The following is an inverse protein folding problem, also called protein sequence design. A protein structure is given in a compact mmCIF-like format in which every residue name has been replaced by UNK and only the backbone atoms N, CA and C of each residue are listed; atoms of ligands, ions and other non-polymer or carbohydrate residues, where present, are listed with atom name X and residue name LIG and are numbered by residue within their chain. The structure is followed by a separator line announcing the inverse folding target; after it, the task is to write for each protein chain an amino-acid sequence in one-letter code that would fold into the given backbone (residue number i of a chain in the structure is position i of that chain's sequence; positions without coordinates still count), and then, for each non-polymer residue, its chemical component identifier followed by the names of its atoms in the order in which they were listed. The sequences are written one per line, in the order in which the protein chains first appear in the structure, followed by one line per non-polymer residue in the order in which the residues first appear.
data_IF_041051510678
#
_entry.id   IF_041051510678
#
_cell.length_a   1.000
_cell.length_b   1.000
_cell.length_c   1.000
_cell.angle_alpha   90.00
_cell.angle_beta   90.00
_cell.angle_gamma   90.00
#
_symmetry.space_group_name_H-M   'P 1'
#
loop_
_entity.id
_entity.type
_entity.pdbx_description
1 polymer ?
#
# COMPACT_ATOMS: atom_id res chain seq x y z
N UNK A 1 10.55 -8.73 46.10
CA UNK A 1 11.70 -7.80 45.57
C UNK A 1 11.19 -7.60 44.29
N UNK A 2 10.45 -5.72 43.79
CA UNK A 2 10.38 -5.61 42.80
C UNK A 2 11.45 -6.37 41.54
N UNK A 3 10.47 -6.87 40.82
CA UNK A 3 10.89 -7.04 39.46
C UNK A 3 11.08 -5.90 38.67
N UNK A 4 12.42 -5.12 38.62
CA UNK A 4 12.33 -4.22 37.42
C UNK A 4 12.36 -4.82 36.53
N UNK A 5 11.33 -4.91 35.99
CA UNK A 5 10.88 -5.29 34.60
C UNK A 5 11.63 -3.97 33.60
N UNK A 6 13.08 -4.84 33.36
CA UNK A 6 13.49 -3.98 32.14
C UNK A 6 12.55 -3.89 31.04
N UNK A 7 11.90 -2.35 30.69
CA UNK A 7 10.84 -2.70 29.76
C UNK A 7 12.22 -2.28 29.06
N UNK A 8 12.45 -3.58 27.98
CA UNK A 8 13.31 -4.23 26.89
C UNK A 8 12.50 -2.67 25.57
N UNK A 9 13.32 -1.91 24.84
CA UNK A 9 12.59 -1.30 24.19
C UNK A 9 12.04 -2.12 23.25
N UNK A 10 10.85 -2.01 22.90
CA UNK A 10 10.16 -2.68 21.50
C UNK A 10 10.87 -2.51 20.20
N UNK A 11 11.80 -1.85 20.32
CA UNK A 11 12.38 -1.89 18.70
C UNK A 11 14.25 -1.52 19.45
N UNK A 12 15.06 -1.66 18.41
CA UNK A 12 16.65 -1.39 18.97
C UNK A 12 16.69 0.09 17.88
N UNK A 13 15.78 0.24 17.30
CA UNK A 13 16.02 1.88 16.15
C UNK A 13 16.07 2.78 17.18
N UNK A 14 16.58 3.78 17.03
CA UNK A 14 16.87 4.90 17.75
C UNK A 14 15.26 5.58 16.93
N UNK A 15 14.68 6.45 18.33
CA UNK A 15 13.35 7.22 18.07
C UNK A 15 13.55 8.01 17.03
N UNK A 16 12.73 8.22 15.59
CA UNK A 16 12.83 9.36 14.44
C UNK A 16 13.52 9.44 13.67
N UNK A 17 14.69 8.29 13.65
CA UNK A 17 15.29 8.13 13.04
C UNK A 17 15.12 7.48 11.33
N UNK A 18 15.38 8.32 10.40
CA UNK A 18 15.44 8.09 9.06
C UNK A 18 16.83 7.30 8.78
N UNK A 19 16.81 5.67 8.63
CA UNK A 19 17.79 5.12 8.27
C UNK A 19 18.10 3.93 7.05
N UNK A 20 18.80 4.65 5.84
CA UNK A 20 18.74 4.17 4.70
C UNK A 20 19.10 2.61 5.16
N UNK A 21 18.78 1.58 4.53
CA UNK A 21 19.41 0.07 4.79
C UNK A 21 19.24 -0.27 6.14
N UNK A 22 18.49 0.81 7.22
CA UNK A 22 18.52 0.54 8.57
C UNK A 22 19.83 0.24 9.54
N UNK A 23 20.64 1.40 9.04
CA UNK A 23 21.86 1.22 9.45
C UNK A 23 22.07 2.20 10.62
N UNK A 24 22.77 1.97 11.89
CA UNK A 24 22.83 2.57 12.75
C UNK A 24 23.90 1.88 13.15
N UNK A 25 25.04 2.41 14.56
CA UNK A 25 25.73 2.03 15.06
C UNK A 25 27.03 1.25 14.43
N UNK A 26 26.98 1.81 13.04
CA UNK A 26 28.40 1.27 12.31
C UNK A 26 27.74 -0.53 12.17
N UNK A 27 26.39 -1.07 12.63
CA UNK A 27 25.67 -2.36 11.92
C UNK A 27 25.49 -2.56 10.81
N UNK A 28 26.32 -3.27 9.83
CA UNK A 28 25.40 -3.70 8.55
C UNK A 28 24.49 -5.03 9.05
N UNK A 29 23.20 -4.22 8.43
CA UNK A 29 22.16 -5.49 8.80
C UNK A 29 21.73 -6.46 7.97
N UNK A 30 21.67 -5.97 6.61
CA UNK A 30 21.90 -7.03 5.94
C UNK A 30 23.34 -6.99 5.26
N UNK A 31 23.48 -8.37 4.73
CA UNK A 31 24.97 -8.79 4.68
C UNK A 31 24.87 -8.67 3.10
N UNK A 32 26.60 -8.31 2.56
CA UNK A 32 26.01 -8.13 0.95
C UNK A 32 25.97 -9.56 0.21
N UNK A 33 24.84 -9.14 -0.58
CA UNK A 33 24.51 -10.43 -1.89
C UNK A 33 25.83 -10.66 -2.42
N UNK A 34 26.05 -11.78 -2.30
CA UNK A 34 27.48 -12.15 -3.28
C UNK A 34 26.81 -12.60 -4.66
N UNK A 35 28.02 -12.84 -5.91
CA UNK A 35 27.40 -12.25 -7.51
C UNK A 35 26.76 -13.76 -7.64
N UNK A 36 26.74 -15.13 -6.81
CA UNK A 36 26.23 -16.55 -6.66
C UNK A 36 25.25 -16.59 -6.38
N UNK A 37 24.55 -15.40 -5.48
CA UNK A 37 23.09 -15.75 -4.40
C UNK A 37 22.43 -16.10 -5.17
N UNK A 38 21.44 -17.11 -4.66
CA UNK A 38 20.89 -18.22 -5.23
C UNK A 38 19.10 -17.53 -5.87
N UNK A 39 19.43 -15.99 -5.14
CA UNK A 39 18.18 -15.20 -5.00
C UNK A 39 18.46 -14.00 -6.22
N UNK A 40 19.32 -14.21 -6.48
CA UNK A 40 19.80 -12.95 -8.11
C UNK A 40 18.58 -13.66 -8.73
N UNK A 41 18.00 -12.53 -8.97
CA UNK A 41 17.15 -12.24 -10.42
C UNK A 41 15.74 -12.83 -9.77
N UNK A 42 15.46 -13.08 -8.69
CA UNK A 42 13.86 -12.76 -8.20
C UNK A 42 13.28 -11.73 -8.07
N UNK A 43 12.15 -11.79 -8.39
CA UNK A 43 11.49 -10.66 -8.28
C UNK A 43 10.05 -10.55 -7.36
N UNK A 44 9.68 -9.60 -6.88
CA UNK A 44 7.94 -9.26 -6.52
C UNK A 44 7.46 -8.43 -7.23
N UNK A 45 6.32 -9.52 -8.28
CA UNK A 45 6.17 -9.43 -9.27
C UNK A 45 4.71 -8.61 -9.12
N UNK A 46 3.65 -9.17 -8.55
CA UNK A 46 2.53 -8.65 -8.22
C UNK A 46 2.01 -8.38 -6.83
N UNK A 47 0.69 -8.29 -6.86
CA UNK A 47 0.11 -7.90 -5.49
C UNK A 47 -1.41 -8.68 -6.09
N UNK A 48 -2.33 -10.03 -5.26
CA UNK A 48 -3.62 -10.12 -5.67
C UNK A 48 -4.69 -9.28 -4.20
N UNK A 49 -5.61 -8.70 -5.19
CA UNK A 49 -6.69 -8.43 -4.22
C UNK A 49 -7.70 -9.47 -4.61
N UNK A 50 -8.54 -9.64 -3.43
CA UNK A 50 -9.78 -10.38 -3.76
C UNK A 50 -11.17 -8.87 -4.19
N UNK A 51 -11.57 -8.60 -5.70
CA UNK A 51 -13.00 -7.95 -5.39
C UNK A 51 -14.25 -8.65 -5.67
N UNK A 52 -15.20 -7.89 -4.65
CA UNK A 52 -16.24 -8.20 -4.99
C UNK A 52 -16.94 -8.26 -6.51
N UNK A 53 -16.67 -6.85 -6.72
CA UNK A 53 -17.95 -6.77 -8.15
C UNK A 53 -16.67 -5.86 -8.95
N UNK A 54 -16.24 -6.33 -10.19
CA UNK A 54 -15.54 -5.65 -11.20
C UNK A 54 -15.88 -4.50 -11.64
N UNK A 55 -17.41 -4.51 -11.75
CA UNK A 55 -18.27 -3.16 -12.31
C UNK A 55 -17.87 -2.19 -11.82
N UNK A 56 -17.32 -2.43 -10.55
CA UNK A 56 -16.80 -1.36 -9.11
C UNK A 56 -15.21 -1.22 -9.12
N UNK A 57 -14.16 -2.09 -9.19
CA UNK A 57 -13.53 -1.91 -8.79
C UNK A 57 -12.68 -1.64 -10.20
N UNK A 58 -12.99 -1.89 -11.55
CA UNK A 58 -12.29 -2.03 -12.73
C UNK A 58 -12.37 -0.33 -12.57
N UNK A 59 -13.29 0.22 -12.82
CA UNK A 59 -13.65 1.77 -12.83
C UNK A 59 -12.53 2.37 -12.00
N UNK A 60 -12.50 2.31 -10.70
CA UNK A 60 -11.36 3.02 -9.27
C UNK A 60 -10.24 2.46 -10.03
N UNK A 61 -9.91 1.52 -10.22
CA UNK A 61 -8.13 1.45 -10.77
C UNK A 61 -8.16 1.66 -12.42
N UNK A 62 -8.69 1.18 -12.94
CA UNK A 62 -8.29 2.02 -14.54
C UNK A 62 -8.72 3.16 -15.04
N UNK A 63 -9.96 3.92 -14.42
CA UNK A 63 -10.63 5.64 -14.69
C UNK A 63 -10.16 6.15 -13.74
N UNK A 64 -9.91 5.85 -12.74
CA UNK A 64 -9.41 7.18 -11.72
C UNK A 64 -8.47 6.65 -11.31
N UNK A 65 -7.69 5.55 -10.85
CA UNK A 65 -5.88 5.46 -10.90
C UNK A 65 -5.05 5.54 -12.17
N UNK A 66 -6.15 5.41 -12.76
CA UNK A 66 -4.93 5.66 -14.71
C UNK A 66 -4.12 3.98 -14.95
N UNK A 67 -4.59 2.67 -14.40
CA UNK A 67 -3.74 1.72 -14.66
C UNK A 67 -4.57 1.32 -15.64
N UNK A 68 -3.97 0.05 -16.65
CA UNK A 68 -4.67 -0.50 -17.54
C UNK A 68 -4.64 -2.13 -17.92
N UNK A 69 -5.36 -2.70 -18.32
CA UNK A 69 -5.50 -3.73 -18.26
C UNK A 69 -4.32 -4.52 -19.10
N UNK A 70 -3.91 -5.39 -18.85
CA UNK A 70 -2.28 -6.09 -19.39
C UNK A 70 -3.07 -7.24 -19.99
N UNK A 71 -3.96 -8.53 -19.08
CA UNK A 71 -4.46 -9.50 -20.00
C UNK A 71 -5.77 -9.52 -18.75
N UNK A 72 -6.84 -9.97 -19.44
CA UNK A 72 -8.18 -10.75 -18.18
C UNK A 72 -8.76 -12.18 -19.18
N UNK A 73 -8.25 -12.74 -17.69
CA UNK A 73 -8.66 -14.64 -18.05
C UNK A 73 -9.41 -15.10 -17.05
N UNK A 74 -11.21 -15.93 -17.46
CA UNK A 74 -11.91 -16.55 -16.95
C UNK A 74 -11.46 -17.89 -17.21
N UNK A 75 -11.62 -18.13 -15.55
CA UNK A 75 -11.30 -19.58 -15.35
C UNK A 75 -11.80 -20.58 -14.80
N UNK A 76 -13.36 -20.30 -15.54
CA UNK A 76 -14.38 -20.53 -14.68
C UNK A 76 -15.21 -20.30 -13.70
N UNK A 77 -14.70 -20.83 -12.81
CA UNK A 77 -15.02 -20.18 -11.18
C UNK A 77 -14.73 -18.92 -10.85
N UNK A 78 -13.94 -18.40 -11.50
CA UNK A 78 -13.23 -16.73 -11.21
C UNK A 78 -12.89 -16.63 -12.24
N UNK A 79 -12.46 -14.96 -12.42
CA UNK A 79 -11.62 -14.28 -13.62
C UNK A 79 -10.95 -13.70 -12.76
N UNK A 80 -9.76 -12.99 -13.61
CA UNK A 80 -8.54 -12.30 -12.86
C UNK A 80 -8.37 -11.44 -13.96
N UNK A 81 -8.27 -10.19 -13.40
CA UNK A 81 -7.61 -9.21 -14.71
C UNK A 81 -6.38 -8.57 -13.58
N UNK A 82 -5.43 -8.90 -14.75
CA UNK A 82 -4.17 -8.02 -14.11
C UNK A 82 -3.61 -6.68 -15.08
N UNK A 83 -3.58 -5.67 -14.27
CA UNK A 83 -3.52 -4.30 -14.56
C UNK A 83 -1.88 -3.75 -14.17
N UNK A 84 -1.65 -2.84 -15.03
CA UNK A 84 -0.27 -2.26 -14.80
C UNK A 84 0.06 -0.50 -15.65
N UNK A 85 0.64 0.24 -15.67
CA UNK A 85 1.22 1.28 -15.66
C UNK A 85 1.53 0.98 -17.38
N UNK A 86 1.24 1.60 -18.55
CA UNK A 86 1.64 2.02 -19.37
C UNK A 86 2.98 2.78 -19.43
N UNK A 87 4.16 2.05 -20.02
CA UNK A 87 5.33 2.84 -19.38
C UNK A 87 5.90 3.84 -20.42
N UNK A 88 5.42 3.83 -21.22
CA UNK A 88 6.19 4.37 -22.83
C UNK A 88 5.05 5.12 -23.70
N UNK A 89 5.40 6.05 -24.24
CA UNK A 89 4.44 6.95 -24.83
C UNK A 89 3.73 6.11 -26.03
N UNK A 90 4.10 5.16 -26.60
CA UNK A 90 3.67 4.25 -27.85
C UNK A 90 2.95 3.63 -26.66
N UNK A 91 2.87 3.14 -25.60
CA UNK A 91 1.82 2.43 -24.68
C UNK A 91 0.52 3.01 -24.52
N UNK A 92 0.87 4.09 -24.33
CA UNK A 92 -0.23 5.01 -23.80
C UNK A 92 -1.17 5.48 -25.39
N UNK A 93 -0.72 5.59 -26.05
CA UNK A 93 -1.56 5.72 -27.71
C UNK A 93 -1.45 4.39 -27.74
N UNK A 94 -1.19 3.28 -27.89
CA UNK A 94 -1.80 1.96 -28.42
C UNK A 94 -1.70 0.97 -27.28
N UNK A 95 -3.30 0.79 -26.24
CA UNK A 95 -3.44 0.36 -24.93
C UNK A 95 -3.22 -1.40 -25.86
N UNK A 96 -3.56 -1.69 -26.73
CA UNK A 96 -3.58 -3.12 -27.03
C UNK A 96 -2.04 -3.68 -27.34
N UNK A 97 -1.44 -3.03 -27.80
CA UNK A 97 0.08 -2.57 -27.87
C UNK A 97 0.19 -3.23 -26.35
N UNK A 98 0.26 -2.18 -25.35
CA UNK A 98 0.53 -2.49 -23.88
C UNK A 98 0.20 -3.67 -23.56
N UNK A 99 -0.89 -3.85 -23.74
CA UNK A 99 -1.49 -5.53 -23.00
C UNK A 99 -0.52 -6.50 -23.70
N UNK A 100 -0.70 -6.83 -24.82
CA UNK A 100 0.38 -7.78 -25.67
C UNK A 100 2.10 -7.62 -25.25
N UNK A 101 2.66 -6.63 -24.93
CA UNK A 101 3.55 -6.60 -24.89
C UNK A 101 4.14 -6.57 -23.55
N UNK A 102 3.35 -6.56 -22.31
CA UNK A 102 3.61 -6.57 -21.25
C UNK A 102 3.22 -7.90 -20.59
N UNK A 103 1.90 -8.74 -21.63
CA UNK A 103 1.65 -10.01 -21.20
C UNK A 103 2.62 -10.87 -21.71
N UNK A 104 3.33 -10.56 -22.95
CA UNK A 104 4.70 -11.45 -23.47
C UNK A 104 5.70 -11.66 -22.03
N UNK A 105 5.57 -10.83 -21.11
CA UNK A 105 6.97 -10.60 -19.85
C UNK A 105 6.08 -9.89 -19.07
N UNK A 106 4.94 -10.95 -18.53
CA UNK A 106 4.59 -10.83 -17.48
C UNK A 106 5.66 -11.27 -16.49
N UNK A 107 6.12 -12.14 -16.20
CA UNK A 107 7.08 -12.77 -15.20
C UNK A 107 8.53 -11.68 -14.49
N UNK A 108 8.32 -11.14 -15.68
CA UNK A 108 9.72 -9.98 -15.41
C UNK A 108 9.12 -8.51 -15.57
N UNK A 109 7.45 -8.28 -15.30
CA UNK A 109 7.14 -6.78 -14.90
C UNK A 109 6.80 -6.85 -13.64
N UNK A 110 7.18 -5.99 -12.79
CA UNK A 110 7.26 -5.10 -11.56
C UNK A 110 5.78 -4.33 -11.37
N UNK A 111 5.46 -4.65 -10.46
CA UNK A 111 4.00 -3.45 -9.55
C UNK A 111 3.01 -3.84 -10.81
N UNK A 112 2.45 -4.97 -10.79
CA UNK A 112 1.44 -5.23 -11.06
C UNK A 112 0.03 -5.46 -9.87
N UNK A 113 -0.85 -5.82 -10.71
CA UNK A 113 -2.14 -5.37 -10.05
C UNK A 113 -2.99 -6.38 -10.20
N UNK A 114 -3.01 -7.85 -9.77
CA UNK A 114 -4.04 -8.80 -9.92
C UNK A 114 -5.47 -8.55 -9.06
N UNK A 115 -6.70 -8.45 -9.89
CA UNK A 115 -8.01 -8.02 -9.32
C UNK A 115 -8.19 -9.75 -9.74
N UNK A 116 -9.04 -10.38 -8.34
CA UNK A 116 -9.05 -11.24 -8.30
C UNK A 116 -10.71 -11.73 -7.80
N UNK A 117 -11.60 -11.79 -9.39
CA UNK A 117 -13.34 -11.85 -8.96
C UNK A 117 -13.37 -13.28 -8.92
N UNK A 118 -14.13 -13.90 -7.19
CA UNK A 118 -14.72 -15.00 -7.79
C UNK A 118 -16.35 -15.03 -7.84
N UNK A 119 -16.81 -15.79 -9.00
CA UNK A 119 -18.16 -15.60 -9.67
C UNK A 119 -19.26 -16.15 -8.52
N UNK A 120 -20.11 -14.64 -8.35
CA UNK A 120 -21.03 -14.78 -7.71
C UNK A 120 -21.02 -13.95 -6.37
N UNK A 121 -19.40 -13.71 -6.17
CA UNK A 121 -19.14 -12.34 -5.05
C UNK A 121 -20.01 -10.86 -5.36
N UNK A 122 -20.27 -10.53 -6.44
CA UNK A 122 -20.62 -9.54 -6.94
C UNK A 122 -22.19 -9.47 -6.38
N UNK A 123 -22.75 -10.64 -5.65
CA UNK A 123 -24.72 -10.47 -5.47
C UNK A 123 -23.95 -10.41 -3.79
N UNK A 124 -23.20 -10.57 -2.81
CA UNK A 124 -22.85 -10.73 -1.55
C UNK A 124 -22.86 -8.92 -1.04
N UNK A 125 -22.79 -8.66 0.08
CA UNK A 125 -23.37 -7.33 0.34
C UNK A 125 -21.65 -6.38 0.23
N UNK A 126 -21.39 -5.46 0.36
CA UNK A 126 -20.21 -4.22 0.79
C UNK A 126 -19.68 -5.01 2.31
N UNK A 127 -18.40 -4.97 1.76
CA UNK A 127 -17.73 -5.83 3.13
C UNK A 127 -17.44 -7.59 2.99
N UNK A 128 -18.10 -7.57 2.38
CA UNK A 128 -17.62 -9.32 2.02
C UNK A 128 -17.03 -9.85 2.47
N UNK A 129 -15.81 -9.11 2.08
CA UNK A 129 -14.46 -9.83 2.13
C UNK A 129 -13.32 -8.68 3.17
N UNK A 130 -12.80 -9.77 3.57
CA UNK A 130 -11.98 -8.97 5.23
C UNK A 130 -10.81 -7.89 4.17
N UNK A 131 -10.59 -6.77 4.44
CA UNK A 131 -9.09 -6.36 3.65
C UNK A 131 -8.19 -6.34 4.24
N UNK A 132 -7.73 -7.01 5.88
CA UNK A 132 -6.67 -6.96 6.39
C UNK A 132 -6.93 -5.78 7.57
N UNK A 133 -7.36 -5.06 7.78
CA UNK A 133 -7.96 -4.04 8.64
C UNK A 133 -8.62 -3.84 9.56
N UNK A 134 -9.66 -5.16 9.68
CA UNK A 134 -10.14 -5.01 10.69
C UNK A 134 -10.45 -5.62 11.98
N UNK A 135 -10.24 -5.38 13.24
CA UNK A 135 -9.64 -6.16 14.62
C UNK A 135 -10.45 -7.46 14.23
N UNK A 136 -9.51 -8.60 14.77
CA UNK A 136 -9.68 -10.17 15.14
C UNK A 136 -9.15 -10.33 12.97
N UNK A 137 -8.55 -9.37 12.13
CA UNK A 137 -8.38 -9.77 10.90
C UNK A 137 -7.06 -9.05 10.49
N UNK A 138 -6.28 -8.29 11.17
CA UNK A 138 -5.62 -7.09 11.14
C UNK A 138 -4.38 -7.93 10.35
N UNK A 139 -3.52 -7.35 9.39
CA UNK A 139 -3.14 -8.09 8.47
C UNK A 139 -2.56 -7.10 7.12
N UNK A 140 -2.85 -7.33 5.60
CA UNK A 140 -2.77 -6.20 4.91
C UNK A 140 -2.90 -4.90 4.99
N UNK A 141 -2.16 -4.07 5.19
CA UNK A 141 -2.27 -3.01 5.63
C UNK A 141 -3.04 -1.86 4.36
N UNK A 142 -1.91 -1.81 3.13
CA UNK A 142 -2.48 -0.80 2.16
C UNK A 142 -1.82 -0.83 0.91
N UNK A 143 -2.05 -0.67 -0.50
CA UNK A 143 -1.65 -0.28 -1.32
C UNK A 143 -1.00 0.96 -1.81
N UNK A 144 0.65 1.07 -1.95
CA UNK A 144 0.82 2.42 -1.88
C UNK A 144 1.06 2.49 -3.31
N UNK A 145 0.66 4.21 -3.71
CA UNK A 145 0.63 4.26 -5.02
C UNK A 145 1.39 5.50 -5.14
N UNK A 146 2.56 6.03 -5.78
CA UNK A 146 2.89 7.73 -6.27
C UNK A 146 2.53 8.48 -7.11
N UNK A 147 2.11 9.54 -6.58
CA UNK A 147 1.75 10.16 -7.50
C UNK A 147 2.19 11.73 -7.25
N UNK A 148 1.89 12.30 -9.07
CA UNK A 148 3.14 13.59 -9.61
C UNK A 148 1.95 14.68 -8.08
N UNK A 149 0.84 14.81 -7.89
CA UNK A 149 0.57 15.23 -7.00
C UNK A 149 -0.93 15.02 -6.35
N UNK A 150 -0.60 14.80 -4.80
CA UNK A 150 -1.67 14.46 -4.05
C UNK A 150 -2.62 14.90 -3.90
N UNK A 151 -2.65 16.58 -4.18
CA UNK A 151 -3.69 17.03 -3.90
C UNK A 151 -4.40 17.48 -5.12
N UNK A 152 -4.43 16.68 -6.30
CA UNK A 152 -4.87 17.18 -8.03
C UNK A 152 -5.47 15.51 -7.74
N UNK A 153 -4.55 14.32 -7.70
CA UNK A 153 -5.11 13.31 -7.12
C UNK A 153 -6.20 13.10 -6.25
N UNK A 154 -6.37 13.61 -4.77
CA UNK A 154 -7.48 13.95 -4.04
C UNK A 154 -8.75 14.77 -5.00
N UNK A 155 -8.36 15.47 -5.44
CA UNK A 155 -9.48 16.35 -6.58
C UNK A 155 -10.23 15.34 -6.92
N UNK A 156 -9.58 15.10 -7.94
CA UNK A 156 -10.25 13.54 -8.73
C UNK A 156 -10.94 12.45 -8.37
N UNK A 157 -10.46 12.06 -7.00
CA UNK A 157 -10.74 10.91 -6.01
C UNK A 157 -12.41 11.12 -5.55
N UNK A 158 -12.57 12.94 -5.19
CA UNK A 158 -13.73 13.42 -5.23
C UNK A 158 -14.88 13.68 -5.84
N UNK A 159 -14.29 14.00 -6.92
CA UNK A 159 -15.08 14.14 -8.23
C UNK A 159 -15.59 12.82 -8.51
N UNK A 160 -15.10 11.52 -8.20
CA UNK A 160 -15.69 10.29 -8.68
C UNK A 160 -16.28 9.53 -7.64
N UNK A 161 -16.41 10.39 -6.20
CA UNK A 161 -17.47 10.04 -5.24
C UNK A 161 -16.13 8.94 -4.33
N UNK A 162 -15.24 8.79 -4.79
CA UNK A 162 -14.25 8.08 -3.59
C UNK A 162 -13.84 8.36 -2.13
N UNK A 163 -14.15 7.45 -1.21
CA UNK A 163 -13.64 8.08 0.32
C UNK A 163 -12.75 8.00 0.80
N UNK A 164 -12.51 9.27 1.33
CA UNK A 164 -11.06 9.75 1.32
C UNK A 164 -10.97 9.36 3.11
N UNK A 165 -10.24 8.33 3.98
CA UNK A 165 -9.68 8.02 4.66
C UNK A 165 -8.89 8.77 5.11
N UNK A 166 -8.33 9.25 4.87
CA UNK A 166 -7.03 10.47 5.58
C UNK A 166 -6.86 11.35 4.24
N UNK A 167 -6.78 12.70 4.36
CA UNK A 167 -7.04 13.69 3.69
C UNK A 167 -5.42 14.35 4.06
N UNK A 168 -5.44 15.00 3.13
CA UNK A 168 -3.80 16.00 3.59
C UNK A 168 -4.03 16.60 5.20
N UNK A 169 -2.38 17.09 5.33
CA UNK A 169 -2.36 17.61 6.83
C UNK A 169 -3.25 17.13 7.94
N UNK A 170 -3.53 15.90 7.71
CA UNK A 170 -4.13 15.47 9.04
C UNK A 170 -3.23 14.07 9.23
N UNK A 171 -2.73 14.19 10.57
CA UNK A 171 -1.46 13.61 11.22
C UNK A 171 -2.00 13.56 12.44
N UNK A 172 -3.19 12.89 13.07
CA UNK A 172 -3.96 12.69 14.40
C UNK A 172 -3.09 11.22 14.66
N UNK A 173 -3.45 10.92 16.07
CA UNK A 173 -3.04 9.54 16.77
C UNK A 173 -4.26 8.46 15.86
N UNK A 174 -5.69 8.90 15.73
CA UNK A 174 -6.34 7.97 15.20
C UNK A 174 -6.61 8.00 13.58
N UNK A 175 -5.56 8.71 12.76
CA UNK A 175 -5.15 8.59 11.36
C UNK A 175 -4.60 7.57 11.12
N UNK A 176 -3.81 7.27 12.59
CA UNK A 176 -2.33 5.82 12.06
C UNK A 176 -3.13 4.78 11.97
N UNK A 177 -2.39 3.51 11.51
CA UNK A 177 -3.08 2.46 11.35
C UNK A 177 -3.07 1.56 12.16
N UNK A 178 -3.46 2.27 13.53
CA UNK A 178 -3.36 1.20 15.03
C UNK A 178 -4.84 1.51 15.61
N UNK A 179 -5.21 0.13 15.68
CA UNK A 179 -6.74 0.17 16.00
C UNK A 179 -6.78 0.49 17.48
N UNK A 180 -8.00 0.91 17.55
CA UNK A 180 -8.38 1.08 18.99
C UNK A 180 -8.08 -0.37 19.84
N UNK A 181 -8.62 -1.58 19.13
CA UNK A 181 -8.39 -2.49 19.24
C UNK A 181 -7.44 -3.15 19.74
N UNK A 182 -6.26 -2.77 19.47
CA UNK A 182 -5.00 -3.45 19.45
C UNK A 182 -4.50 -2.39 20.73
N UNK A 183 -5.00 -1.10 20.66
CA UNK A 183 -4.53 0.38 21.76
C UNK A 183 -5.46 -0.43 23.32
N UNK A 184 -6.82 -1.02 23.51
CA UNK A 184 -7.21 -1.49 24.71
C UNK A 184 -6.55 -2.76 25.08
N UNK A 185 -5.56 -3.44 24.01
CA UNK A 185 -4.77 -4.14 24.59
C UNK A 185 -2.97 -4.03 24.97
N UNK A 186 -3.12 -2.63 24.94
CA UNK A 186 -1.35 -2.18 25.25
C UNK A 186 -0.44 -2.18 24.30
N UNK A 187 -0.86 -2.92 22.80
CA UNK A 187 -0.93 -2.88 21.86
C UNK A 187 -0.44 -1.58 20.87
N UNK A 188 0.94 -1.12 20.68
CA UNK A 188 0.74 0.50 20.18
C UNK A 188 0.29 1.70 20.50
N UNK A 189 0.62 1.93 21.44
CA UNK A 189 -0.33 2.69 22.89
C UNK A 189 1.09 3.88 22.83
N UNK A 190 -0.01 4.99 22.71
CA UNK A 190 1.30 6.63 22.57
C UNK A 190 1.16 6.72 23.52
N UNK A 191 2.69 7.20 24.76
CA UNK A 191 2.57 7.94 25.76
C UNK A 191 3.64 9.31 25.22
N UNK A 192 2.80 10.20 25.58
CA UNK A 192 3.55 11.94 25.46
C UNK A 192 5.12 11.47 26.39
N UNK A 193 5.84 12.02 25.74
CA UNK A 193 7.10 12.27 26.19
C UNK A 193 8.22 11.19 26.17
N UNK A 194 7.46 9.95 25.19
CA UNK A 194 8.29 9.00 25.80
C UNK A 194 8.99 8.55 24.15
N UNK A 195 9.51 7.50 24.20
CA UNK A 195 9.73 7.21 22.72
C UNK A 195 8.60 6.18 21.85
N UNK A 196 7.37 5.94 22.79
CA UNK A 196 6.34 5.97 21.99
C UNK A 196 5.55 6.54 21.65
N UNK A 197 6.04 7.90 21.47
CA UNK A 197 5.16 9.11 20.98
C UNK A 197 5.33 8.77 19.76
N UNK A 198 4.41 9.79 18.73
CA UNK A 198 4.89 9.93 17.27
C UNK A 198 5.57 11.13 17.20
N UNK A 199 6.70 10.54 16.33
CA UNK A 199 7.81 11.98 16.38
C UNK A 199 7.73 12.77 15.10
N UNK A 200 8.15 13.88 15.10
CA UNK A 200 7.90 14.98 14.48
C UNK A 200 8.49 14.75 12.75
N UNK A 201 9.12 14.04 12.83
CA UNK A 201 10.04 13.81 11.50
C UNK A 201 9.08 12.70 10.70
N UNK A 202 8.33 11.66 11.22
CA UNK A 202 7.16 10.68 11.04
C UNK A 202 6.09 11.78 10.65
N UNK A 203 5.87 12.53 11.47
CA UNK A 203 3.98 13.54 11.08
C UNK A 203 4.64 14.36 9.67
N UNK A 204 5.42 15.04 9.35
CA UNK A 204 6.47 15.79 8.18
C UNK A 204 5.99 14.37 7.08
N UNK A 205 6.16 13.56 7.23
CA UNK A 205 5.74 12.58 6.05
C UNK A 205 4.81 12.39 5.69
N UNK A 206 4.03 11.86 7.05
CA UNK A 206 2.40 11.19 7.07
C UNK A 206 1.48 12.81 6.84
N UNK A 207 1.72 14.06 6.95
CA UNK A 207 0.85 15.12 6.31
C UNK A 207 0.76 15.32 5.06
N UNK A 208 1.78 14.40 4.30
CA UNK A 208 1.75 14.79 2.87
C UNK A 208 1.36 13.73 1.97
N UNK A 209 1.01 12.39 2.65
CA UNK A 209 0.41 11.59 1.96
C UNK A 209 -0.95 11.46 2.41
N UNK A 210 -1.97 10.58 1.56
CA UNK A 210 -3.51 10.49 1.65
C UNK A 210 -3.80 9.22 1.78
N UNK A 211 -5.19 8.66 2.39
CA UNK A 211 -5.54 7.44 2.20
C UNK A 211 -6.82 7.60 1.58
N UNK A 212 -6.75 6.67 0.71
CA UNK A 212 -8.60 6.71 0.35
C UNK A 212 -8.86 5.54 0.50
N UNK A 213 -10.59 4.54 -0.25
CA UNK A 213 -11.05 3.60 0.30
C UNK A 213 -11.04 3.17 -1.23
N UNK A 214 -10.47 2.11 -1.61
CA UNK A 214 -11.23 1.72 -2.67
C UNK A 214 -12.93 0.70 -2.73
N UNK A 215 -13.07 0.75 -4.19
CA UNK A 215 -14.89 -0.16 -4.07
C UNK A 215 -14.57 -1.16 -3.00
N UNK A 216 -13.27 -2.37 -2.19
CA UNK A 216 -13.63 -3.72 -1.57
C UNK A 216 -13.14 -3.18 -0.11
N UNK A 217 -13.22 -1.96 -0.33
CA UNK A 217 -12.68 -1.58 1.40
C UNK A 217 -11.32 -1.69 1.54
N UNK A 218 -10.39 -1.77 0.73
CA UNK A 218 -9.01 -1.85 0.84
C UNK A 218 -8.45 -0.02 0.65
N UNK A 219 -7.30 0.00 1.39
CA UNK A 219 -6.75 0.94 1.86
C UNK A 219 -5.76 1.64 0.94
N UNK A 220 -5.61 2.05 -0.21
CA UNK A 220 -5.14 2.77 -0.98
C UNK A 220 -4.43 4.05 -0.70
N UNK A 221 -2.92 4.41 -0.61
CA UNK A 221 -2.44 4.90 0.02
C UNK A 221 -1.35 5.64 -1.28
N UNK A 222 -1.76 7.31 -1.44
CA UNK A 222 -1.16 8.51 -1.90
C UNK A 222 0.26 8.70 -1.93
N UNK A 223 1.23 8.87 -2.01
CA UNK A 223 2.73 9.38 -1.87
C UNK A 223 2.97 10.42 -2.95
N UNK A 224 3.27 11.51 -2.34
CA UNK A 224 4.14 12.53 -3.38
C UNK A 224 5.61 12.11 -4.23
N UNK A 225 5.34 12.02 -5.55
CA UNK A 225 6.64 11.73 -6.07
C UNK A 225 7.72 12.53 -5.90
N UNK A 226 7.61 13.66 -5.53
CA UNK A 226 8.81 14.61 -5.10
C UNK A 226 8.95 15.26 -3.44
N UNK A 227 8.60 14.62 -2.70
CA UNK A 227 9.27 14.24 -1.32
C UNK A 227 10.47 13.75 -1.36
N UNK A 228 11.06 14.01 -0.74
CA UNK A 228 12.77 14.14 -0.24
C UNK A 228 12.52 12.69 0.97
N UNK A 229 12.86 11.35 1.37
CA UNK A 229 12.59 11.10 2.37
C UNK A 229 13.46 11.41 3.62
N UNK A 230 14.80 11.80 3.44
CA UNK A 230 15.66 12.57 4.22
C UNK A 230 15.75 13.71 4.25
N UNK A 231 14.68 14.90 3.94
CA UNK A 231 14.03 16.10 3.99
C UNK A 231 13.22 16.28 3.95
N UNK A 232 11.60 15.56 4.56
CA UNK A 232 10.73 15.76 4.00
C UNK A 232 9.76 16.56 3.85
#
# INVERSE_FOLDING_TARGET
MASSSSHKQPTPFPHGAFLPNGQFDNQQRDPPLPPDHPTIGYKLNHFMLRIRDPAKSIPFYVDIMGMRTVFTMNVGPFTIYYLGYPQTDEHRADLMKFGADTAAKLQHTLGLLELYHVHGSEKQDPGYYSTGNEPGHLGFGHLGFTVPSVPDALKRMREHGVEILKDLGVCTRESIPISDWENERGIGVEVKGTESEIHDEYRKVFDRIAFVKDPDGYIVELVPQNMRPLDP
#
